data_IF_648343341000
#
_entry.id   IF_648343341000
#
_cell.length_a   1.000
_cell.length_b   1.000
_cell.length_c   1.000
_cell.angle_alpha   90.00
_cell.angle_beta   90.00
_cell.angle_gamma   90.00
#
_symmetry.space_group_name_H-M   'P 1'
#
loop_
_entity.id
_entity.type
_entity.pdbx_description
1 polymer ?
#
# COMPACT_ATOMS: atom_id res chain seq x y z
N UNK A 1 38.21 20.81 -54.73
CA UNK A 1 37.34 19.61 -54.55
C UNK A 1 37.30 19.52 -52.66
N UNK A 2 36.59 20.61 -52.04
CA UNK A 2 36.65 20.30 -50.42
C UNK A 2 35.28 19.87 -50.56
N UNK A 3 35.86 19.05 -48.81
CA UNK A 3 35.04 17.76 -48.71
C UNK A 3 34.25 18.77 -47.87
N UNK A 4 32.80 18.36 -47.24
CA UNK A 4 31.93 19.24 -46.97
C UNK A 4 31.78 18.43 -45.49
N UNK A 5 31.32 19.26 -44.09
CA UNK A 5 31.80 19.27 -42.50
C UNK A 5 30.15 17.78 -42.32
N UNK A 6 31.01 17.06 -41.62
CA UNK A 6 30.31 15.63 -40.32
C UNK A 6 29.09 16.38 -39.78
N UNK A 7 27.81 16.21 -39.74
CA UNK A 7 26.66 16.66 -39.26
C UNK A 7 27.45 15.87 -38.08
N UNK A 8 27.05 16.21 -36.91
CA UNK A 8 27.02 15.95 -35.76
C UNK A 8 26.15 15.56 -35.12
N UNK A 9 25.01 14.50 -34.70
CA UNK A 9 23.72 15.06 -33.78
C UNK A 9 23.90 15.72 -32.75
N UNK A 10 23.41 16.18 -32.01
CA UNK A 10 23.32 16.68 -31.50
C UNK A 10 22.13 15.87 -30.13
N UNK A 11 23.31 15.64 -29.00
CA UNK A 11 22.71 14.67 -28.26
C UNK A 11 20.71 15.30 -27.78
N UNK A 12 19.65 15.03 -27.76
CA UNK A 12 18.39 15.34 -26.83
C UNK A 12 18.97 15.14 -25.12
N UNK A 13 18.65 16.36 -24.43
CA UNK A 13 18.78 16.61 -23.25
C UNK A 13 17.97 15.74 -22.41
N UNK A 14 18.31 14.56 -21.79
CA UNK A 14 16.91 14.01 -21.44
C UNK A 14 16.37 15.04 -20.08
N UNK A 15 15.60 15.67 -20.18
CA UNK A 15 14.64 16.44 -19.10
C UNK A 15 14.85 15.29 -17.75
N UNK A 16 15.18 16.32 -16.69
CA UNK A 16 15.64 16.30 -15.22
C UNK A 16 14.18 16.16 -15.00
N UNK A 17 13.95 15.15 -14.31
CA UNK A 17 12.88 14.97 -13.68
C UNK A 17 12.47 15.80 -12.08
N UNK A 18 11.58 16.63 -12.07
CA UNK A 18 11.67 17.38 -10.59
C UNK A 18 11.11 16.34 -9.49
N UNK A 19 11.81 16.46 -8.40
CA UNK A 19 11.26 16.04 -7.16
C UNK A 19 9.91 15.74 -7.00
N UNK A 20 8.99 16.74 -6.94
CA UNK A 20 7.31 16.48 -7.72
C UNK A 20 7.43 15.72 -8.41
N UNK A 21 7.56 15.03 -9.54
CA UNK A 21 7.03 14.22 -10.37
C UNK A 21 7.84 13.35 -10.00
N UNK A 22 8.88 13.03 -9.38
CA UNK A 22 9.45 11.38 -8.81
C UNK A 22 8.65 11.13 -7.92
N UNK A 23 8.01 11.90 -7.02
CA UNK A 23 7.28 12.05 -5.44
C UNK A 23 5.71 11.31 -6.12
N UNK A 24 5.15 11.79 -7.44
CA UNK A 24 3.75 11.48 -8.22
C UNK A 24 4.09 10.07 -8.90
N UNK A 25 5.46 9.55 -9.49
CA UNK A 25 5.46 8.81 -10.23
C UNK A 25 4.97 7.40 -9.27
N UNK A 26 5.19 7.32 -8.13
CA UNK A 26 5.41 6.26 -7.33
C UNK A 26 3.99 6.01 -6.60
N UNK A 27 2.70 7.13 -6.80
CA UNK A 27 1.19 6.65 -6.48
C UNK A 27 0.74 6.56 -7.64
N UNK A 28 0.01 4.82 -7.21
CA UNK A 28 -1.12 4.58 -7.95
C UNK A 28 -2.15 4.43 -7.67
N UNK A 29 -3.32 5.08 -7.95
CA UNK A 29 -4.72 5.09 -7.98
C UNK A 29 -5.41 3.71 -8.60
N UNK A 30 -5.94 2.85 -7.37
CA UNK A 30 -6.62 1.83 -8.65
C UNK A 30 -8.13 2.03 -8.93
N UNK A 31 -8.78 2.60 -8.27
CA UNK A 31 -10.09 3.31 -8.52
C UNK A 31 -10.24 4.51 -9.36
N UNK A 32 -9.24 4.82 -9.99
CA UNK A 32 -8.91 6.18 -11.13
C UNK A 32 -9.74 5.68 -12.57
N UNK A 33 -9.90 4.50 -13.00
CA UNK A 33 -10.26 3.50 -13.72
C UNK A 33 -11.68 2.95 -13.45
N UNK A 34 -13.05 2.92 -14.12
CA UNK A 34 -14.26 2.04 -13.70
C UNK A 34 -13.71 0.81 -13.81
N UNK A 35 -13.85 0.43 -12.56
CA UNK A 35 -13.97 -0.94 -12.21
C UNK A 35 -15.00 -1.91 -11.06
N UNK A 36 -14.88 -3.30 -10.36
CA UNK A 36 -15.64 -3.63 -9.58
C UNK A 36 -15.15 -3.29 -8.29
N UNK A 37 -13.92 -2.61 -8.11
CA UNK A 37 -13.12 -1.83 -7.33
C UNK A 37 -13.99 -0.64 -6.67
N UNK A 38 -14.31 0.25 -7.81
CA UNK A 38 -15.59 1.52 -7.20
C UNK A 38 -16.76 1.13 -6.45
N UNK A 39 -17.11 -0.30 -6.95
CA UNK A 39 -18.65 -0.77 -6.09
C UNK A 39 -18.17 -1.36 -4.68
N UNK A 40 -16.95 -1.92 -4.74
CA UNK A 40 -16.75 -2.25 -2.98
C UNK A 40 -16.32 -0.77 -2.83
N UNK A 41 -15.71 0.08 -2.61
CA UNK A 41 -15.25 1.47 -2.23
C UNK A 41 -16.73 2.18 -2.16
N UNK A 42 -17.64 2.08 -2.49
CA UNK A 42 -19.14 3.17 -2.68
C UNK A 42 -19.54 2.01 -1.60
N UNK A 43 -19.71 0.86 -1.45
CA UNK A 43 -20.35 -0.10 -0.07
C UNK A 43 -19.65 0.55 1.30
N UNK A 44 -17.83 0.62 1.18
CA UNK A 44 -17.35 1.02 2.41
C UNK A 44 -17.90 2.47 2.92
N UNK A 45 -18.29 3.34 1.71
CA UNK A 45 -18.68 4.75 2.43
C UNK A 45 -20.03 5.21 2.41
N UNK A 46 -20.53 3.87 1.83
CA UNK A 46 -22.36 4.15 1.89
C UNK A 46 -22.68 4.30 3.71
N UNK A 47 -22.84 5.37 4.38
CA UNK A 47 -23.80 4.89 5.55
C UNK A 47 -24.61 3.94 5.88
N UNK A 48 -25.03 3.48 5.21
CA UNK A 48 -26.58 2.40 5.45
C UNK A 48 -25.92 1.30 5.42
N UNK A 49 -25.03 1.05 4.49
CA UNK A 49 -24.05 -0.39 3.65
C UNK A 49 -23.33 -0.73 4.76
N UNK A 50 -22.09 -0.26 4.99
CA UNK A 50 -21.24 0.17 6.08
C UNK A 50 -21.92 -0.79 7.63
N UNK A 51 -23.07 -0.44 8.10
CA UNK A 51 -23.44 -0.93 8.98
C UNK A 51 -23.42 -2.45 9.28
N UNK A 52 -23.33 -3.02 8.34
CA UNK A 52 -22.99 -4.63 8.21
C UNK A 52 -21.67 -4.75 8.36
N UNK A 53 -20.72 -5.01 9.52
CA UNK A 53 -19.69 -5.60 9.72
C UNK A 53 -18.70 -6.35 9.02
N UNK A 54 -19.90 -7.70 8.37
CA UNK A 54 -19.49 -8.81 7.51
C UNK A 54 -19.38 -8.19 6.35
N UNK A 55 -20.31 -7.33 5.85
CA UNK A 55 -20.43 -6.89 4.51
C UNK A 55 -18.79 -6.03 4.60
N UNK A 56 -18.56 -5.16 5.36
CA UNK A 56 -17.72 -3.85 5.67
C UNK A 56 -16.23 -4.85 5.34
N UNK A 57 -15.73 -5.66 6.49
CA UNK A 57 -14.38 -6.61 5.95
C UNK A 57 -14.45 -7.50 4.94
N UNK A 58 -15.64 -7.60 4.30
CA UNK A 58 -15.71 -8.47 2.68
C UNK A 58 -15.30 -7.59 1.58
N UNK A 59 -15.64 -6.61 2.03
CA UNK A 59 -15.11 -5.46 0.87
C UNK A 59 -13.98 -5.07 1.31
N UNK A 60 -13.59 -4.52 2.40
CA UNK A 60 -11.57 -4.62 2.49
C UNK A 60 -11.19 -5.35 2.09
N UNK A 61 -11.55 -6.81 2.44
CA UNK A 61 -10.66 -7.99 2.14
C UNK A 61 -10.64 -8.19 -0.22
N UNK A 62 -11.94 -7.91 -0.27
CA UNK A 62 -11.52 -7.73 -1.81
C UNK A 62 -10.94 -6.53 -2.40
N UNK A 63 -11.13 -5.63 -1.68
CA UNK A 63 -9.99 -4.36 -2.28
C UNK A 63 -8.49 -4.28 -1.86
N UNK A 64 -8.35 -5.08 -0.58
CA UNK A 64 -6.87 -5.93 -1.01
C UNK A 64 -6.54 -6.96 -1.61
N UNK A 65 -7.58 -7.57 -2.51
CA UNK A 65 -7.25 -8.91 -3.21
C UNK A 65 -6.55 -7.84 -4.92
N UNK A 66 -7.65 -7.29 -4.82
CA UNK A 66 -7.40 -6.16 -6.09
C UNK A 66 -5.90 -5.73 -6.24
N UNK A 67 -5.50 -5.19 -4.72
CA UNK A 67 -4.32 -4.12 -4.64
C UNK A 67 -3.36 -4.85 -4.89
N UNK A 68 -3.34 -6.23 -4.12
CA UNK A 68 -2.51 -7.74 -4.27
C UNK A 68 -2.37 -7.82 -5.53
N UNK A 69 -3.10 -8.22 -6.55
CA UNK A 69 -2.70 -8.27 -7.88
C UNK A 69 -1.84 -7.19 -8.40
N UNK A 70 -2.46 -5.83 -8.19
CA UNK A 70 -1.76 -4.93 -8.99
C UNK A 70 -0.32 -4.85 -8.88
N UNK A 71 0.03 -4.47 -7.44
CA UNK A 71 1.67 -4.81 -6.49
C UNK A 71 2.27 -5.95 -7.19
N UNK A 72 1.59 -7.22 -7.78
CA UNK A 72 1.83 -8.22 -8.02
C UNK A 72 2.48 -8.24 -9.22
N UNK A 73 2.19 -7.31 -9.97
CA UNK A 73 3.12 -6.56 -11.56
C UNK A 73 4.19 -5.63 -11.42
N UNK A 74 4.57 -5.74 -10.33
CA UNK A 74 6.16 -4.65 -9.92
C UNK A 74 6.96 -6.03 -8.90
N UNK A 75 6.29 -7.08 -8.99
CA UNK A 75 7.52 -8.03 -8.31
C UNK A 75 8.65 -8.77 -9.19
N UNK A 76 9.16 -8.85 -8.84
CA UNK A 76 10.37 -10.16 -9.16
C UNK A 76 9.61 -11.34 -9.80
N UNK A 77 9.92 -11.85 -10.86
CA UNK A 77 9.69 -12.98 -11.28
C UNK A 77 10.99 -13.97 -12.02
N UNK A 78 10.90 -15.24 -11.57
CA UNK A 78 11.72 -16.33 -12.13
C UNK A 78 11.30 -17.15 -13.44
N UNK A 79 11.93 -17.45 -14.57
CA UNK A 79 11.09 -18.50 -15.13
C UNK A 79 11.55 -20.01 -14.61
N UNK A 80 10.61 -21.10 -14.91
CA UNK A 80 11.02 -22.12 -13.96
C UNK A 80 10.13 -23.23 -14.89
N UNK A 81 10.77 -24.34 -15.14
CA UNK A 81 10.39 -25.41 -15.67
C UNK A 81 8.89 -26.04 -14.90
N UNK A 82 7.84 -25.97 -15.45
CA UNK A 82 6.75 -27.21 -14.83
C UNK A 82 6.42 -28.16 -15.37
N UNK A 83 6.44 -29.31 -14.60
CA UNK A 83 5.99 -30.48 -15.67
C UNK A 83 4.23 -30.60 -15.24
N UNK A 84 3.53 -31.03 -16.74
CA UNK A 84 2.54 -30.73 -17.12
C UNK A 84 1.85 -32.17 -17.01
N UNK A 85 1.02 -32.64 -16.93
CA UNK A 85 0.31 -34.66 -17.40
C UNK A 85 0.84 -34.82 -18.58
N UNK A 86 0.90 -33.97 -19.40
CA UNK A 86 1.37 -34.42 -20.84
C UNK A 86 2.94 -33.76 -21.20
N UNK A 87 3.62 -33.03 -20.89
CA UNK A 87 4.78 -32.27 -21.64
C UNK A 87 5.49 -31.68 -20.37
N UNK A 88 6.34 -31.12 -20.64
CA UNK A 88 7.22 -30.31 -19.95
C UNK A 88 6.68 -28.52 -20.38
N UNK A 89 6.61 -27.50 -19.89
CA UNK A 89 6.51 -25.82 -20.34
C UNK A 89 7.15 -25.23 -19.10
N UNK A 90 7.37 -24.18 -19.70
CA UNK A 90 8.04 -22.77 -18.56
C UNK A 90 6.66 -21.83 -18.25
N UNK A 91 7.25 -21.37 -17.37
CA UNK A 91 6.19 -20.21 -16.74
C UNK A 91 7.03 -19.36 -15.76
N UNK A 92 6.43 -18.22 -16.25
CA UNK A 92 7.01 -17.05 -14.75
C UNK A 92 6.79 -17.01 -13.38
N UNK A 93 7.51 -17.36 -12.64
CA UNK A 93 6.73 -17.82 -10.86
C UNK A 93 7.29 -17.02 -10.12
N UNK A 94 6.43 -16.52 -9.22
CA UNK A 94 7.37 -15.20 -8.09
C UNK A 94 8.66 -15.92 -7.55
N UNK A 95 9.37 -14.48 -7.83
CA UNK A 95 10.75 -14.79 -6.66
C UNK A 95 11.16 -15.61 -5.60
N UNK A 96 10.40 -14.31 -5.09
CA UNK A 96 9.91 -14.95 -3.57
C UNK A 96 8.65 -13.69 -3.07
N UNK A 97 7.99 -14.48 -1.98
CA UNK A 97 6.76 -13.91 -1.45
C UNK A 97 6.95 -12.71 -0.68
N UNK A 98 6.57 -11.72 -1.02
CA UNK A 98 6.54 -10.47 0.23
C UNK A 98 6.28 -10.48 1.67
N UNK A 99 6.80 -9.89 2.46
CA UNK A 99 6.57 -9.83 4.10
C UNK A 99 4.74 -9.64 3.58
N UNK A 100 3.95 -9.27 4.37
CA UNK A 100 2.87 -8.92 4.51
C UNK A 100 2.84 -8.49 5.75
N UNK A 101 2.89 -7.04 6.13
CA UNK A 101 2.97 -6.02 7.58
C UNK A 101 1.34 -5.33 7.29
N UNK A 102 0.69 -5.80 8.84
CA UNK A 102 -0.76 -4.96 9.14
C UNK A 102 -0.55 -4.27 10.46
N UNK A 103 -1.55 -3.22 10.25
CA UNK A 103 -1.59 -2.35 11.38
C UNK A 103 -3.38 -2.22 11.98
N UNK A 104 -3.06 -3.15 13.15
CA UNK A 104 -4.59 -3.29 14.27
C UNK A 104 -5.36 -2.50 14.44
N UNK A 105 -6.78 -2.40 14.48
CA UNK A 105 -7.63 -3.95 14.37
C UNK A 105 -7.84 -3.49 12.59
N UNK A 106 -7.96 -2.51 12.06
CA UNK A 106 -8.52 -2.32 10.63
C UNK A 106 -7.79 -3.28 10.15
N UNK A 107 -6.78 -3.33 9.76
CA UNK A 107 -5.47 -3.53 8.49
C UNK A 107 -6.00 -5.20 8.66
N UNK A 108 -6.65 -6.11 9.48
CA UNK A 108 -7.23 -7.51 9.11
C UNK A 108 -7.89 -7.77 8.35
N UNK A 109 -8.64 -7.35 7.44
CA UNK A 109 -9.23 -7.92 7.05
C UNK A 109 -8.70 -7.26 5.60
N UNK A 110 -8.13 -6.27 5.57
CA UNK A 110 -7.53 -5.93 4.49
C UNK A 110 -5.99 -6.38 3.91
N UNK A 111 -5.71 -6.74 5.12
CA UNK A 111 -4.29 -7.48 4.76
C UNK A 111 -5.11 -9.66 4.78
N UNK A 112 -5.70 -9.88 4.67
CA UNK A 112 -6.58 -11.19 4.40
C UNK A 112 -6.38 -10.50 2.89
N UNK A 113 -6.76 -10.06 2.51
CA UNK A 113 -7.29 -10.02 0.77
C UNK A 113 -5.54 -10.22 0.76
N UNK A 114 -4.75 -9.21 0.88
CA UNK A 114 -3.45 -9.91 0.13
C UNK A 114 -2.55 -11.41 1.02
N UNK A 115 -3.28 -12.27 1.45
CA UNK A 115 -3.12 -13.41 1.60
C UNK A 115 -3.96 -14.08 0.76
N UNK A 116 -4.82 -13.87 0.08
CA UNK A 116 -5.51 -14.83 -0.75
C UNK A 116 -4.72 -14.76 -1.98
N UNK A 117 -4.00 -13.73 -2.40
CA UNK A 117 -3.20 -13.84 -3.34
C UNK A 117 -1.66 -14.13 -2.98
N UNK A 118 -1.08 -13.72 -1.93
CA UNK A 118 0.37 -14.52 -1.54
C UNK A 118 0.09 -15.04 0.08
N UNK A 119 -0.59 -16.68 -0.24
CA UNK A 119 -0.64 -17.59 0.20
C UNK A 119 0.66 -17.96 0.99
N UNK A 120 1.75 -17.99 0.74
CA UNK A 120 2.75 -18.49 1.23
C UNK A 120 4.03 -17.36 1.65
N UNK A 121 3.04 -16.39 2.38
CA UNK A 121 4.10 -14.96 2.73
C UNK A 121 3.81 -14.83 4.06
N UNK A 122 5.10 -14.63 4.80
CA UNK A 122 5.17 -14.52 5.93
C UNK A 122 4.41 -12.96 6.34
N UNK A 123 3.92 -13.03 7.56
CA UNK A 123 2.81 -11.89 8.27
C UNK A 123 3.85 -11.14 9.42
N UNK A 124 3.59 -9.97 9.46
CA UNK A 124 4.17 -9.22 10.59
C UNK A 124 2.84 -8.31 11.22
N UNK A 125 2.46 -8.35 12.18
CA UNK A 125 1.39 -7.70 12.68
C UNK A 125 2.10 -6.57 13.96
N UNK A 126 1.50 -5.02 13.79
CA UNK A 126 1.49 -4.37 14.58
C UNK A 126 0.47 -3.51 14.77
N UNK A 127 0.20 -3.47 16.48
CA UNK A 127 -0.70 -3.21 17.53
C UNK A 127 0.08 -1.46 17.31
N UNK A 128 -0.48 -0.39 17.32
CA UNK A 128 0.00 0.57 17.48
C UNK A 128 -1.65 1.73 17.94
N UNK A 129 -1.55 2.14 18.63
CA UNK A 129 -2.22 3.52 19.01
C UNK A 129 -2.03 4.87 19.22
N UNK A 130 -2.63 5.69 19.11
CA UNK A 130 -2.43 7.42 18.99
C UNK A 130 -2.56 7.68 20.90
N UNK A 131 -1.90 8.17 21.13
CA UNK A 131 -2.04 9.02 22.63
C UNK A 131 -2.75 9.94 22.52
N UNK A 132 -3.98 10.10 22.84
CA UNK A 132 -4.61 11.09 23.20
C UNK A 132 -4.27 12.30 24.08
N UNK A 133 -4.45 13.66 24.00
CA UNK A 133 -4.17 14.65 25.32
C UNK A 133 -2.49 15.49 25.54
N UNK A 134 -1.91 14.58 24.00
CA UNK A 134 -0.54 15.39 23.85
C UNK A 134 -0.74 16.63 22.46
N UNK A 135 -0.27 17.48 22.32
CA UNK A 135 -0.06 19.12 21.21
C UNK A 135 0.69 18.10 20.12
N UNK A 136 0.87 16.67 20.04
CA UNK A 136 1.90 16.07 19.33
C UNK A 136 1.01 15.05 19.09
N UNK A 137 0.68 14.56 17.89
CA UNK A 137 -0.03 12.96 17.94
C UNK A 137 1.36 12.22 17.61
N UNK A 138 1.64 11.36 18.92
CA UNK A 138 2.19 10.62 19.46
C UNK A 138 1.56 8.90 18.97
N UNK A 139 2.52 8.03 18.17
CA UNK A 139 1.85 7.16 18.11
C UNK A 139 2.93 6.51 19.06
N UNK A 140 2.38 5.15 20.02
CA UNK A 140 2.61 4.07 20.43
C UNK A 140 2.71 2.90 19.71
N UNK A 141 3.84 2.04 19.89
CA UNK A 141 3.70 0.51 19.00
C UNK A 141 3.97 -0.47 20.26
N UNK A 142 2.75 -0.58 20.55
CA UNK A 142 2.85 -1.65 22.09
C UNK A 142 3.50 -3.54 21.76
N UNK A 143 2.91 -4.22 20.09
CA UNK A 143 3.30 -4.87 19.91
C UNK A 143 3.61 -5.04 18.51
N UNK A 144 4.74 -5.81 18.37
CA UNK A 144 5.53 -5.68 17.12
C UNK A 144 6.10 -7.28 17.05
N UNK A 145 5.96 -7.54 15.77
CA UNK A 145 5.77 -9.24 15.13
C UNK A 145 6.24 -9.24 14.03
N UNK A 146 7.44 -9.69 13.45
CA UNK A 146 7.75 -9.76 12.13
C UNK A 146 8.89 -10.73 12.06
N UNK A 147 8.96 -11.33 10.73
CA UNK A 147 10.33 -12.18 10.02
C UNK A 147 11.70 -10.63 9.46
N UNK A 148 12.71 -11.24 9.35
CA UNK A 148 13.61 -10.59 9.06
C UNK A 148 13.06 -9.89 7.66
N UNK A 149 13.40 -8.78 7.77
CA UNK A 149 13.34 -7.47 6.45
C UNK A 149 14.33 -7.83 5.48
N UNK A 150 15.65 -8.41 5.73
CA UNK A 150 16.55 -7.86 5.28
C UNK A 150 16.56 -8.60 3.37
N UNK A 151 16.78 -7.84 2.61
CA UNK A 151 16.70 -8.34 1.36
C UNK A 151 15.61 -9.01 1.00
N UNK A 152 13.85 -8.43 1.57
CA UNK A 152 13.09 -8.91 1.37
C UNK A 152 11.81 -7.82 0.72
N UNK A 153 11.42 -8.25 -0.08
CA UNK A 153 9.72 -7.47 -0.36
C UNK A 153 8.82 -6.81 0.43
N UNK A 154 8.76 -5.74 1.19
CA UNK A 154 7.71 -5.33 2.35
C UNK A 154 6.63 -4.59 1.75
N UNK A 155 5.05 -5.55 1.89
CA UNK A 155 3.74 -4.87 1.59
C UNK A 155 3.02 -4.39 2.90
N UNK A 156 2.93 -3.38 3.48
CA UNK A 156 2.67 -2.95 4.27
C UNK A 156 0.79 -2.16 4.31
N UNK A 157 0.05 -3.07 4.89
CA UNK A 157 -1.42 -2.37 4.28
C UNK A 157 -1.80 -2.15 5.66
N UNK A 158 -2.49 -0.78 5.39
CA UNK A 158 -3.66 0.05 6.63
C UNK A 158 -4.84 0.56 5.67
N UNK A 159 -6.03 0.05 6.05
CA UNK A 159 -6.87 0.88 4.90
C UNK A 159 -7.23 2.02 5.07
N UNK A 160 -6.36 3.03 6.31
CA UNK A 160 -6.89 4.24 6.34
C UNK A 160 -5.30 5.10 6.76
N UNK A 161 -4.85 5.68 4.96
CA UNK A 161 -3.78 6.83 5.33
C UNK A 161 -4.54 8.55 5.30
N UNK A 162 -4.40 8.56 6.84
CA UNK A 162 -4.83 9.68 6.94
C UNK A 162 -3.73 10.93 7.01
N UNK A 163 -3.08 11.03 7.98
CA UNK A 163 -1.94 12.14 8.33
C UNK A 163 -0.74 11.22 8.10
N UNK A 164 -0.67 9.83 7.70
CA UNK A 164 0.93 9.24 7.01
C UNK A 164 1.58 8.34 8.47
N UNK A 165 1.43 9.61 9.85
CA UNK A 165 2.42 9.40 10.91
C UNK A 165 2.47 8.28 11.24
N UNK A 166 1.28 7.56 11.34
CA UNK A 166 1.27 6.24 12.20
C UNK A 166 2.00 5.38 11.41
N UNK A 167 1.86 5.18 10.13
CA UNK A 167 2.29 4.21 8.89
C UNK A 167 3.65 4.61 8.66
N UNK A 168 4.27 6.04 8.91
CA UNK A 168 5.58 5.98 8.85
C UNK A 168 6.32 5.47 10.04
N UNK A 169 5.95 5.92 11.13
CA UNK A 169 6.25 5.12 12.47
C UNK A 169 6.31 3.63 12.43
N UNK A 170 5.06 3.06 11.92
CA UNK A 170 5.34 1.69 12.28
C UNK A 170 6.26 1.10 11.11
N UNK A 171 6.27 1.38 9.75
CA UNK A 171 7.72 1.59 9.07
C UNK A 171 9.01 1.33 9.82
N UNK A 172 9.08 2.63 10.34
CA UNK A 172 10.55 2.98 11.06
C UNK A 172 10.47 1.89 11.77
N UNK A 173 9.61 1.65 12.77
CA UNK A 173 9.66 0.64 13.90
C UNK A 173 10.12 -0.99 13.59
N UNK A 174 9.34 -0.98 12.43
CA UNK A 174 9.95 -2.45 11.38
C UNK A 174 11.48 -2.62 10.90
N UNK A 175 11.99 -1.45 10.57
CA UNK A 175 12.90 -1.73 10.45
C UNK A 175 14.18 -2.01 11.28
N UNK A 176 14.07 -2.52 12.48
CA UNK A 176 14.71 -3.32 13.84
C UNK A 176 14.83 -4.68 13.11
N UNK A 177 13.95 -5.42 12.21
CA UNK A 177 14.11 -6.50 11.71
C UNK A 177 14.90 -6.59 10.49
N UNK A 178 15.29 -5.28 9.76
CA UNK A 178 16.14 -5.42 8.99
C UNK A 178 15.77 -4.14 7.42
N UNK A 179 16.35 -4.51 7.16
CA UNK A 179 16.05 -3.48 5.39
C UNK A 179 15.64 -3.96 4.26
N UNK A 180 14.35 -3.35 3.77
CA UNK A 180 13.75 -4.34 3.13
C UNK A 180 14.53 -3.75 1.74
N UNK A 181 14.59 -4.45 0.44
CA UNK A 181 14.70 -4.15 -0.55
C UNK A 181 14.07 -3.11 -1.27
N UNK A 182 12.58 -3.33 -0.91
CA UNK A 182 11.52 -2.89 -2.04
C UNK A 182 10.14 -2.73 -0.86
N UNK A 183 9.48 -1.39 -1.04
CA UNK A 183 8.41 -0.92 -0.15
C UNK A 183 7.25 -0.43 -0.62
N UNK A 184 6.28 -1.32 -0.59
CA UNK A 184 4.90 -1.30 -1.02
C UNK A 184 4.01 -0.85 0.21
N UNK A 185 3.49 0.37 0.19
CA UNK A 185 2.40 1.01 0.69
C UNK A 185 0.97 0.61 0.57
N UNK A 186 0.02 0.29 1.08
CA UNK A 186 -1.12 0.20 0.34
C UNK A 186 -2.66 0.29 1.19
N UNK A 187 -3.59 1.24 1.19
CA UNK A 187 -4.55 1.41 1.45
C UNK A 187 -5.98 1.87 1.23
N UNK A 188 -6.90 1.94 1.05
CA UNK A 188 -8.27 1.98 0.64
C UNK A 188 -8.32 3.15 0.40
N UNK A 189 -8.26 3.89 0.97
CA UNK A 189 -8.41 5.85 1.16
C UNK A 189 -7.18 6.42 1.81
N UNK A 190 -7.05 7.15 1.03
CA UNK A 190 -5.69 8.46 1.63
C UNK A 190 -5.96 9.85 1.39
N UNK A 191 -5.80 10.81 2.18
CA UNK A 191 -5.25 12.04 2.01
C UNK A 191 -4.11 12.44 1.46
N UNK A 192 -4.49 13.49 0.69
CA UNK A 192 -3.12 14.07 -0.14
C UNK A 192 -2.10 14.75 0.32
N UNK A 193 -2.36 15.25 1.89
CA UNK A 193 -1.40 15.74 3.06
C UNK A 193 -0.61 14.10 3.61
N UNK A 194 -1.59 13.26 3.80
CA UNK A 194 -1.16 11.73 3.90
C UNK A 194 0.07 11.25 3.42
N UNK A 195 -0.46 11.02 1.69
CA UNK A 195 0.36 11.00 0.97
C UNK A 195 1.37 11.64 0.62
N UNK A 196 1.29 12.87 0.63
CA UNK A 196 2.62 13.71 0.33
C UNK A 196 3.71 13.13 1.93
N UNK A 197 3.41 13.58 3.04
CA UNK A 197 3.93 12.90 4.25
C UNK A 197 4.97 11.98 3.70
N UNK A 198 3.95 10.60 3.52
CA UNK A 198 4.49 9.18 3.45
C UNK A 198 5.91 9.14 2.30
N UNK A 199 5.39 9.87 1.30
CA UNK A 199 6.14 10.11 0.15
C UNK A 199 7.53 10.62 0.47
N UNK A 200 7.79 11.98 1.49
CA UNK A 200 8.93 12.83 1.66
C UNK A 200 9.42 11.50 2.82
N UNK A 201 8.75 10.85 3.52
CA UNK A 201 9.37 10.13 4.32
C UNK A 201 10.26 8.89 4.57
N UNK A 202 9.79 8.00 3.51
CA UNK A 202 9.45 6.89 2.68
C UNK A 202 9.21 7.34 1.43
N UNK A 203 10.82 7.94 0.83
CA UNK A 203 10.55 8.13 -1.04
C UNK A 203 11.13 7.19 -1.65
N UNK A 204 11.13 5.88 -1.21
CA UNK A 204 11.67 4.78 -1.69
C UNK A 204 10.49 3.75 -1.85
N UNK A 205 9.14 4.13 -0.91
CA UNK A 205 7.76 3.25 -1.06
C UNK A 205 7.26 3.77 -2.04
N UNK A 206 6.98 2.64 -3.09
CA UNK A 206 4.97 2.34 -4.02
C UNK A 206 4.17 2.81 -3.27
N UNK A 207 3.36 3.38 -3.33
CA UNK A 207 2.06 4.10 -2.75
C UNK A 207 0.79 3.18 -3.51
N UNK A 208 0.30 2.77 -2.89
CA UNK A 208 -1.22 1.82 -3.48
C UNK A 208 -2.06 2.15 -3.06
N UNK A 209 -3.49 3.37 -3.37
CA UNK A 209 -4.71 3.51 -2.57
C UNK A 209 -5.66 3.46 -3.46
N UNK A 210 -6.78 2.75 -3.23
CA UNK A 210 -8.00 2.51 -3.60
C UNK A 210 -8.55 4.08 -4.16
N UNK A 211 -8.66 5.05 -3.53
CA UNK A 211 -8.85 6.72 -3.59
C UNK A 211 -8.12 7.65 -2.79
N UNK A 212 -8.22 8.62 -3.56
CA UNK A 212 -7.60 9.47 -2.69
C UNK A 212 -9.02 10.76 -2.68
N UNK A 213 -8.75 11.20 -1.56
CA UNK A 213 -10.23 12.03 -0.79
C UNK A 213 -9.50 12.98 -1.04
N UNK A 214 -10.71 14.26 -0.48
CA UNK A 214 -10.20 16.03 -0.91
C UNK A 214 -9.62 16.38 0.76
N UNK A 215 -9.75 16.05 1.43
CA UNK A 215 -8.42 16.47 2.80
C UNK A 215 -8.71 16.04 4.08
N UNK A 216 -8.21 16.41 4.93
CA UNK A 216 -8.54 15.70 6.41
C UNK A 216 -9.34 17.19 6.71
N UNK A 217 -10.29 16.38 8.11
CA UNK A 217 -11.09 17.38 8.89
C UNK A 217 -10.21 18.39 10.17
N UNK A 218 -10.37 19.35 11.28
CA UNK A 218 -9.58 19.08 11.90
C UNK A 218 -9.32 18.06 13.36
N UNK A 219 -10.11 16.98 13.50
CA UNK A 219 -10.09 15.94 13.99
C UNK A 219 -8.67 14.84 13.23
N UNK A 220 -8.07 15.15 12.08
CA UNK A 220 -7.68 14.40 11.13
C UNK A 220 -7.86 12.98 10.72
N UNK A 221 -9.73 12.81 10.53
CA UNK A 221 -10.52 12.30 9.71
C UNK A 221 -10.36 12.80 8.20
N UNK A 222 -10.18 11.43 7.31
CA UNK A 222 -10.38 11.74 5.95
C UNK A 222 -11.64 12.13 5.29
N UNK A 223 -11.83 13.28 4.56
CA UNK A 223 -13.16 13.67 4.42
C UNK A 223 -13.21 13.50 2.43
N UNK A 224 -14.30 13.18 1.91
CA UNK A 224 -15.98 12.79 2.38
C UNK A 224 -15.25 11.48 3.42
N UNK A 225 -14.37 10.35 2.75
CA UNK A 225 -13.95 9.40 3.94
C UNK A 225 -14.69 7.98 3.81
N UNK A 226 -14.93 7.43 4.67
CA UNK A 226 -15.21 6.13 4.70
C UNK A 226 -15.98 5.66 6.83
N UNK A 227 -15.64 6.85 7.51
CA UNK A 227 -15.46 6.42 8.62
C UNK A 227 -14.34 6.19 9.80
N UNK A 228 -14.64 5.49 11.11
CA UNK A 228 -13.40 4.66 11.84
C UNK A 228 -13.83 3.27 11.52
N UNK A 229 -12.41 2.85 10.32
CA UNK A 229 -12.43 1.63 9.62
C UNK A 229 -12.26 0.06 11.38
N UNK A 230 -11.79 0.83 12.11
CA UNK A 230 -11.87 -0.40 12.74
C UNK A 230 -13.01 -0.76 13.65
N UNK A 231 -14.24 0.72 14.28
CA UNK A 231 -15.09 0.42 14.71
C UNK A 231 -15.79 -0.25 13.92
N UNK A 232 -16.14 0.47 12.55
CA UNK A 232 -17.37 -0.63 11.34
C UNK A 232 -16.96 -1.78 11.67
N UNK A 233 -15.51 -2.42 11.45
CA UNK A 233 -14.82 -3.84 11.31
C UNK A 233 -15.13 -4.86 12.79
N UNK A 234 -14.81 -3.85 13.88
CA UNK A 234 -14.83 -4.97 14.89
C UNK A 234 -15.89 -4.17 16.35
N UNK A 235 -16.63 -3.32 15.96
CA UNK A 235 -17.32 -2.56 17.42
C UNK A 235 -16.26 -1.54 17.81
N UNK A 236 -17.06 -0.62 18.58
CA UNK A 236 -16.57 0.66 18.97
C UNK A 236 -15.51 0.24 20.23
N UNK A 237 -14.64 0.89 20.57
CA UNK A 237 -13.45 0.92 21.52
C UNK A 237 -13.95 1.17 22.78
N UNK A 238 -14.26 0.72 23.96
CA UNK A 238 -14.57 1.85 25.24
C UNK A 238 -13.83 2.63 25.74
#
# INVERSE_FOLDING_TARGET
>A
MATPPLFTPANPSVPQRTEAAEAQANIHVVCAEPSIANHFLAELRDKDVQKDSLRFRRNLQRLGEIIAYRISAHLSYTEQVIQTPLAETRGKLLHDFPILATVLRAGLPFHQGFLNYFDQSPSAFVAAYRIEGTAQVQVQVDYLSAPSLDERVLILADPMLATGKSLVQTYRAMLRFGTPRQVHIAAVIASPEGLAYVAREIPEANLWVAAIDEKLNEQAYIVPGLGDAGDLSYGSKL
#
